data_IF_329660407674
#
_entry.id   IF_329660407674
#
_cell.length_a   1.000
_cell.length_b   1.000
_cell.length_c   1.000
_cell.angle_alpha   90.00
_cell.angle_beta   90.00
_cell.angle_gamma   90.00
#
_symmetry.space_group_name_H-M   'P 1'
#
loop_
_entity.id
_entity.type
_entity.pdbx_description
1 polymer ?
#
# COMPACT_ATOMS: atom_id res chain seq x y z
N UNK A 1 27.57 0.28 13.09
CA UNK A 1 27.38 -1.12 13.36
C UNK A 1 28.86 -2.07 13.47
N UNK A 2 28.78 -2.58 14.69
CA UNK A 2 29.55 -3.46 15.38
C UNK A 2 29.06 -5.06 15.37
N UNK A 3 29.71 -5.99 15.61
CA UNK A 3 29.58 -7.50 15.46
C UNK A 3 28.42 -7.74 16.77
N UNK A 4 29.15 -7.32 17.82
CA UNK A 4 28.72 -7.31 19.55
C UNK A 4 28.71 -6.69 20.17
N UNK A 5 27.54 -5.92 21.09
CA UNK A 5 27.59 -5.01 22.08
C UNK A 5 26.13 -3.57 21.62
N UNK A 6 25.82 -3.48 22.61
CA UNK A 6 25.33 -2.38 22.30
C UNK A 6 25.56 -0.84 22.93
N UNK A 7 25.39 0.05 22.31
CA UNK A 7 25.44 1.23 22.93
C UNK A 7 25.19 1.27 24.76
N UNK A 8 26.01 1.81 25.12
CA UNK A 8 25.64 2.10 26.77
C UNK A 8 23.86 2.35 27.82
N UNK A 9 23.59 1.47 27.90
CA UNK A 9 22.50 1.63 28.08
C UNK A 9 22.41 1.60 29.81
N UNK A 10 21.35 2.59 30.48
CA UNK A 10 21.46 2.77 32.18
C UNK A 10 20.30 2.66 32.27
N UNK A 11 19.40 1.79 33.21
CA UNK A 11 18.48 2.27 34.25
C UNK A 11 17.17 1.32 33.14
N UNK A 12 17.40 0.61 32.23
CA UNK A 12 16.51 0.00 31.38
C UNK A 12 16.20 -1.72 32.09
N UNK A 13 15.30 -2.41 32.52
CA UNK A 13 15.24 -3.54 32.93
C UNK A 13 13.91 -4.23 32.09
N UNK A 14 14.12 -5.64 31.21
CA UNK A 14 13.43 -6.03 30.39
C UNK A 14 13.48 -7.59 30.70
N UNK A 15 12.21 -7.79 30.67
CA UNK A 15 11.35 -9.03 30.90
C UNK A 15 11.37 -10.03 29.97
N UNK A 16 11.24 -11.12 29.60
CA UNK A 16 10.80 -12.08 28.68
C UNK A 16 10.08 -13.60 29.25
N UNK A 17 9.29 -13.69 29.16
CA UNK A 17 8.93 -15.28 29.02
C UNK A 17 9.30 -16.13 27.71
N UNK A 18 9.95 -17.76 28.62
CA UNK A 18 10.40 -18.29 27.17
C UNK A 18 9.40 -19.07 26.41
N UNK A 19 9.75 -18.78 24.84
CA UNK A 19 8.99 -18.90 24.12
C UNK A 19 7.66 -20.51 23.72
N UNK A 20 8.41 -21.39 24.64
CA UNK A 20 7.83 -22.74 24.86
C UNK A 20 6.47 -22.86 25.82
N UNK A 21 6.64 -21.29 26.77
CA UNK A 21 5.45 -20.99 27.41
C UNK A 21 4.45 -20.44 27.15
N UNK A 22 4.46 -20.24 25.90
CA UNK A 22 3.69 -18.93 25.02
C UNK A 22 2.60 -19.33 23.74
N UNK A 23 1.65 -19.36 23.44
CA UNK A 23 0.79 -19.80 22.75
C UNK A 23 0.66 -18.43 21.80
N UNK A 24 1.53 -19.21 20.39
CA UNK A 24 2.28 -18.06 19.29
C UNK A 24 1.37 -17.56 18.45
N UNK A 25 -0.07 -18.03 18.77
CA UNK A 25 -1.25 -17.52 18.01
C UNK A 25 -2.45 -16.98 18.73
N UNK A 26 -1.77 -16.99 19.94
CA UNK A 26 -2.86 -16.36 21.09
C UNK A 26 -3.12 -14.98 20.52
N UNK A 27 -4.65 -14.81 20.27
CA UNK A 27 -5.27 -13.46 19.42
C UNK A 27 -5.00 -13.06 18.22
N UNK A 28 -4.31 -13.85 17.45
CA UNK A 28 -3.63 -13.30 16.58
C UNK A 28 -5.32 -13.25 15.25
N UNK A 29 -6.28 -14.05 15.33
CA UNK A 29 -7.26 -13.75 14.48
C UNK A 29 -7.87 -11.75 15.19
N UNK A 30 -7.70 -11.74 16.40
CA UNK A 30 -8.58 -10.14 17.08
C UNK A 30 -7.52 -9.26 16.59
N UNK A 31 -6.34 -9.77 16.89
CA UNK A 31 -5.76 -8.50 16.62
C UNK A 31 -5.35 -8.13 15.00
N UNK A 32 -4.98 -9.44 14.26
CA UNK A 32 -4.75 -9.18 12.55
C UNK A 32 -5.93 -8.59 12.45
N UNK A 33 -7.42 -8.35 12.39
CA UNK A 33 -8.40 -7.58 11.67
C UNK A 33 -8.47 -6.42 12.01
N UNK A 34 -8.32 -5.88 13.23
CA UNK A 34 -8.23 -4.58 13.90
C UNK A 34 -7.14 -4.19 14.09
N UNK A 35 -6.02 -4.37 13.83
CA UNK A 35 -4.71 -3.89 13.87
C UNK A 35 -4.41 -3.50 12.41
N UNK A 36 -4.67 -4.76 11.28
CA UNK A 36 -4.65 -4.24 9.91
C UNK A 36 -4.74 -3.23 9.48
N UNK A 37 -6.66 -3.02 9.94
CA UNK A 37 -7.88 -2.13 9.56
C UNK A 37 -7.11 -0.77 10.15
N UNK A 38 -6.73 -0.16 11.55
CA UNK A 38 -6.22 0.51 12.01
C UNK A 38 -4.69 0.96 10.90
N UNK A 39 -3.64 -0.28 10.78
CA UNK A 39 -2.70 0.37 10.27
C UNK A 39 -2.67 0.81 8.81
N UNK A 40 -3.75 0.37 8.16
CA UNK A 40 -4.31 0.77 6.65
C UNK A 40 -5.40 1.83 6.71
N UNK A 41 -5.51 2.25 7.31
CA UNK A 41 -6.75 3.67 7.43
C UNK A 41 -5.52 4.75 7.57
N UNK A 42 -3.99 4.28 8.30
CA UNK A 42 -3.40 5.98 8.77
C UNK A 42 -2.33 6.11 7.40
N UNK A 43 -2.87 4.93 6.42
CA UNK A 43 -2.08 5.02 5.11
C UNK A 43 -2.53 5.16 3.54
N UNK A 44 -3.70 4.76 3.56
CA UNK A 44 -4.56 4.29 2.62
C UNK A 44 -4.40 5.70 1.77
N UNK A 45 -4.41 6.74 2.38
CA UNK A 45 -4.69 8.62 1.78
C UNK A 45 -2.92 8.31 0.79
N UNK A 46 -2.03 7.67 1.25
CA UNK A 46 -0.86 8.01 0.68
C UNK A 46 -0.43 7.28 -0.67
N UNK A 47 -1.22 6.10 -0.43
CA UNK A 47 -0.79 4.82 -1.87
C UNK A 47 -2.27 4.85 -2.77
N UNK A 48 -3.34 4.68 -2.02
CA UNK A 48 -5.02 4.23 -2.66
C UNK A 48 -5.16 5.67 -3.69
N UNK A 49 -5.22 7.00 -3.29
CA UNK A 49 -5.30 8.55 -3.89
C UNK A 49 -4.11 8.23 -4.83
N UNK A 50 -2.88 8.15 -4.57
CA UNK A 50 -2.08 8.11 -6.60
C UNK A 50 -2.49 6.61 -7.30
N UNK A 51 -3.24 5.46 -6.52
CA UNK A 51 -3.31 4.28 -7.64
C UNK A 51 -4.85 4.87 -8.28
N UNK A 52 -5.97 5.52 -7.41
CA UNK A 52 -7.22 6.05 -8.57
C UNK A 52 -6.83 6.79 -9.56
N UNK A 53 -6.51 7.77 -9.15
CA UNK A 53 -5.82 8.80 -9.87
C UNK A 53 -5.09 8.11 -11.24
N UNK A 54 -4.09 7.31 -10.67
CA UNK A 54 -3.29 6.51 -11.70
C UNK A 54 -4.59 5.84 -13.08
N UNK A 55 -4.99 5.25 -12.01
CA UNK A 55 -6.28 4.35 -12.68
C UNK A 55 -7.15 5.23 -13.47
N UNK A 56 -8.12 6.11 -13.31
CA UNK A 56 -8.78 6.64 -13.92
C UNK A 56 -8.35 7.70 -15.22
N UNK A 57 -7.00 8.07 -14.73
CA UNK A 57 -5.91 8.64 -16.21
C UNK A 57 -6.08 7.30 -17.08
N UNK A 58 -5.60 6.15 -16.73
CA UNK A 58 -5.26 5.59 -17.76
C UNK A 58 -6.59 4.74 -18.64
N UNK A 59 -7.68 4.71 -17.97
CA UNK A 59 -8.99 4.05 -18.63
C UNK A 59 -9.63 5.61 -19.52
N UNK A 60 -8.82 6.75 -19.34
CA UNK A 60 -9.75 7.94 -19.91
C UNK A 60 -8.56 7.86 -21.25
N UNK A 61 -7.22 7.29 -20.96
CA UNK A 61 -6.35 7.63 -22.14
C UNK A 61 -6.62 6.52 -23.08
N UNK A 62 -7.13 4.97 -21.84
CA UNK A 62 -7.50 4.15 -23.45
C UNK A 62 -9.00 4.42 -23.96
N UNK A 63 -9.79 4.70 -23.79
CA UNK A 63 -10.59 5.36 -24.25
C UNK A 63 -10.51 6.08 -25.07
N UNK A 64 -9.83 6.85 -24.92
CA UNK A 64 -9.37 8.64 -26.17
C UNK A 64 -8.79 7.63 -26.98
N UNK A 65 -7.76 6.76 -26.91
CA UNK A 65 -6.81 5.86 -27.94
C UNK A 65 -7.60 5.51 -28.80
N UNK A 66 -8.63 4.93 -28.56
CA UNK A 66 -9.67 4.05 -29.08
C UNK A 66 -10.58 4.24 -29.98
N UNK A 67 -11.38 5.51 -29.60
CA UNK A 67 -11.91 6.10 -30.39
C UNK A 67 -10.96 7.13 -31.52
N UNK A 68 -10.19 7.64 -31.10
CA UNK A 68 -8.63 8.41 -32.25
C UNK A 68 -8.56 7.38 -33.15
N UNK A 69 -8.26 6.21 -33.27
CA UNK A 69 -8.63 5.21 -33.84
C UNK A 69 -9.63 4.53 -34.77
N UNK A 70 -10.38 4.76 -34.26
CA UNK A 70 -11.74 4.82 -34.92
C UNK A 70 -12.22 5.18 -36.37
N UNK A 71 -13.38 4.88 -37.10
CA UNK A 71 -13.68 5.19 -37.35
C UNK A 71 -14.11 6.56 -37.58
N UNK A 72 -14.90 6.73 -37.01
CA UNK A 72 -15.84 8.51 -36.16
C UNK A 72 -14.42 9.06 -36.05
N UNK A 73 -13.57 8.93 -35.32
CA UNK A 73 -12.52 9.52 -34.58
C UNK A 73 -11.36 9.90 -35.64
N UNK A 74 -10.96 9.16 -36.42
CA UNK A 74 -10.66 9.50 -37.97
C UNK A 74 -11.17 10.81 -39.01
N UNK A 75 -12.50 10.57 -38.67
CA UNK A 75 -13.34 11.27 -39.91
C UNK A 75 -13.24 12.88 -39.45
N UNK A 76 -13.64 12.80 -37.97
CA UNK A 76 -13.81 14.25 -36.85
C UNK A 76 -12.14 14.78 -37.28
N UNK A 77 -11.24 14.25 -36.82
CA UNK A 77 -9.94 14.81 -36.90
C UNK A 77 -9.12 15.02 -38.38
N UNK A 78 -9.10 13.88 -39.05
CA UNK A 78 -7.86 13.68 -40.53
C UNK A 78 -8.83 15.67 -41.00
N UNK A 79 -9.18 16.21 -40.64
CA UNK A 79 -9.37 17.80 -41.79
C UNK A 79 -9.03 19.06 -40.54
N UNK A 80 -8.29 18.68 -39.73
CA UNK A 80 -8.41 19.48 -38.05
C UNK A 80 -6.61 19.74 -38.31
N UNK A 81 -6.48 19.62 -39.57
CA UNK A 81 -4.98 20.73 -39.78
C UNK A 81 -4.92 21.37 -40.66
#
# INVERSE_FOLDING_TARGET
MGPWGSLPQKGITSYALAPNRQNPMAGAMNAAVFNTFRRTRHQILYWGLPLLIGYETMQWAIERNEFLNSKEGRAMYEGQD
#
